data_IF_214129444974
#
_entry.id   IF_214129444974
#
_cell.length_a   1.000
_cell.length_b   1.000
_cell.length_c   1.000
_cell.angle_alpha   90.00
_cell.angle_beta   90.00
_cell.angle_gamma   90.00
#
_symmetry.space_group_name_H-M   'P 1'
#
loop_
_entity.id
_entity.type
_entity.pdbx_description
1 polymer ?
#
# COMPACT_ATOMS: atom_id res chain seq x y z
N UNK A 1 17.27 2.44 10.57
CA UNK A 1 16.05 3.90 10.63
C UNK A 1 15.24 3.36 11.23
N UNK A 2 15.05 3.06 12.32
CA UNK A 2 13.66 2.54 13.21
C UNK A 2 12.46 3.77 12.94
N UNK A 3 11.29 2.80 12.16
CA UNK A 3 10.17 3.68 11.66
C UNK A 3 9.57 3.11 12.56
N UNK A 4 9.68 4.14 14.14
CA UNK A 4 8.76 3.77 15.11
C UNK A 4 7.94 5.01 15.47
N UNK A 5 7.11 5.69 14.64
CA UNK A 5 6.15 6.32 14.73
C UNK A 5 5.15 5.66 14.06
N UNK A 6 4.00 5.00 14.79
CA UNK A 6 2.62 4.96 14.73
C UNK A 6 2.05 6.36 14.26
N UNK A 7 1.54 6.39 12.87
CA UNK A 7 0.15 7.30 12.68
C UNK A 7 -0.87 6.79 12.27
N UNK A 8 -1.94 7.43 12.75
CA UNK A 8 -3.02 7.16 12.49
C UNK A 8 -3.71 7.64 11.02
N UNK A 9 -4.57 6.88 10.27
CA UNK A 9 -4.52 7.36 9.46
C UNK A 9 -6.05 6.86 8.96
N UNK A 10 -6.93 6.77 9.63
CA UNK A 10 -7.94 6.29 9.52
C UNK A 10 -8.97 5.41 10.47
N UNK A 11 -10.00 5.00 10.21
CA UNK A 11 -10.68 4.12 10.85
C UNK A 11 -11.94 3.34 10.24
N UNK A 12 -12.10 1.98 10.73
CA UNK A 12 -13.09 0.89 10.27
C UNK A 12 -13.97 0.63 11.38
N UNK A 13 -14.92 -0.04 10.83
CA UNK A 13 -15.94 -0.37 11.77
C UNK A 13 -15.38 -2.19 11.69
N UNK A 14 -14.80 -2.52 12.92
CA UNK A 14 -15.29 -4.21 13.22
C UNK A 14 -15.52 -5.08 12.33
N UNK A 15 -16.67 -4.85 12.26
CA UNK A 15 -17.47 -5.69 10.94
C UNK A 15 -16.74 -5.66 9.49
N UNK A 16 -16.25 -4.69 9.34
CA UNK A 16 -15.69 -4.46 8.29
C UNK A 16 -14.47 -5.34 7.89
N UNK A 17 -13.62 -5.17 9.05
CA UNK A 17 -12.34 -5.89 9.62
C UNK A 17 -13.18 -7.60 9.23
N UNK A 18 -13.84 -7.60 9.44
CA UNK A 18 -14.61 -9.58 9.23
C UNK A 18 -14.58 -9.86 7.74
N UNK A 19 -15.46 -8.72 6.99
CA UNK A 19 -15.69 -9.37 5.63
C UNK A 19 -14.98 -8.60 4.63
N UNK A 20 -14.59 -7.52 4.82
CA UNK A 20 -13.71 -6.58 3.72
C UNK A 20 -12.35 -6.10 3.77
N UNK A 21 -11.92 -5.87 5.31
CA UNK A 21 -10.74 -5.60 5.69
C UNK A 21 -9.77 -5.96 6.12
N UNK A 22 -10.14 -7.33 6.42
CA UNK A 22 -9.10 -8.46 7.03
C UNK A 22 -7.84 -8.74 6.72
N UNK A 23 -7.22 -9.20 7.28
CA UNK A 23 -5.49 -9.63 7.19
C UNK A 23 -5.47 -9.83 5.58
N UNK A 24 -4.40 -8.95 4.64
CA UNK A 24 -4.13 -8.76 3.39
C UNK A 24 -5.22 -8.08 2.33
N UNK A 25 -6.08 -7.64 2.80
CA UNK A 25 -6.67 -6.99 1.91
C UNK A 25 -6.31 -5.78 2.04
N UNK A 26 -6.82 -4.65 0.48
CA UNK A 26 -6.46 -3.43 0.59
C UNK A 26 -7.51 -2.63 1.32
N UNK A 27 -7.21 -1.69 1.41
CA UNK A 27 -7.99 -0.46 2.22
C UNK A 27 -8.26 0.48 1.22
N UNK A 28 -9.10 1.55 0.49
CA UNK A 28 -8.90 2.76 0.30
C UNK A 28 -9.39 3.84 0.68
N UNK A 29 -8.37 4.65 1.33
CA UNK A 29 -8.84 5.85 2.24
C UNK A 29 -8.64 7.01 2.27
N UNK A 30 -9.22 8.18 1.95
CA UNK A 30 -9.48 9.05 1.20
C UNK A 30 -8.26 10.00 0.77
N UNK A 31 -7.18 9.60 1.31
CA UNK A 31 -6.16 10.30 0.87
C UNK A 31 -4.86 9.36 0.77
N UNK A 32 -4.90 8.12 0.60
CA UNK A 32 -3.91 6.72 0.95
C UNK A 32 -4.29 5.68 0.70
N UNK A 33 -3.91 4.91 0.28
CA UNK A 33 -4.19 3.43 0.36
C UNK A 33 -3.67 3.07 1.20
N UNK A 34 -3.60 1.33 1.85
CA UNK A 34 -2.94 0.81 2.96
C UNK A 34 -3.79 -0.99 2.69
N UNK A 35 -2.73 -2.19 3.47
CA UNK A 35 -2.98 -2.85 3.16
C UNK A 35 -2.94 -3.71 4.26
N UNK A 36 -4.02 -3.92 5.16
CA UNK A 36 -4.25 -4.63 6.54
C UNK A 36 -3.19 -5.57 6.80
N UNK A 37 -2.04 -5.77 8.02
CA UNK A 37 -0.97 -6.45 8.33
C UNK A 37 -1.64 -7.58 8.95
N UNK A 38 -1.24 -8.97 8.59
CA UNK A 38 -1.17 -10.04 9.47
C UNK A 38 -1.61 -10.58 11.02
N UNK A 39 -2.06 -11.00 11.32
CA UNK A 39 -2.51 -11.11 12.91
C UNK A 39 -0.99 -11.23 13.87
N UNK A 40 0.01 -11.90 13.12
CA UNK A 40 0.91 -11.66 13.75
C UNK A 40 1.70 -10.59 14.52
N UNK A 41 1.45 -9.62 13.26
CA UNK A 41 1.75 -8.11 13.74
C UNK A 41 0.88 -7.39 14.83
N UNK A 42 -0.30 -8.12 15.29
CA UNK A 42 -1.05 -7.68 16.07
C UNK A 42 -1.16 -7.53 17.56
N UNK A 43 -0.59 -6.46 18.52
CA UNK A 43 -0.98 -6.83 19.73
C UNK A 43 -1.92 -7.40 20.70
N UNK A 44 -1.44 -8.88 21.13
CA UNK A 44 -2.59 -9.52 21.38
C UNK A 44 -2.94 -9.15 22.98
N UNK A 45 -2.37 -8.87 23.46
CA UNK A 45 -3.16 -8.17 24.98
C UNK A 45 -4.31 -7.05 24.81
N UNK A 46 -3.96 -6.10 23.37
CA UNK A 46 -4.73 -5.54 22.99
C UNK A 46 -6.17 -6.09 22.47
N UNK A 47 -6.14 -7.42 22.20
CA UNK A 47 -6.99 -7.93 21.36
C UNK A 47 -8.13 -8.68 22.14
N UNK A 48 -9.51 -8.21 22.76
CA UNK A 48 -9.83 -8.72 24.41
C UNK A 48 -10.43 -9.99 23.55
N UNK A 49 -10.30 -10.87 24.69
CA UNK A 49 -10.98 -12.57 24.44
C UNK A 49 -12.38 -12.30 24.36
N UNK A 50 -12.98 -13.32 23.92
CA UNK A 50 -14.25 -13.58 23.73
C UNK A 50 -15.02 -14.65 24.26
N UNK A 51 -15.16 -14.52 25.88
CA UNK A 51 -15.81 -15.63 26.47
C UNK A 51 -17.13 -16.43 26.17
N UNK A 52 -17.28 -16.74 25.04
CA UNK A 52 -18.56 -18.01 24.41
C UNK A 52 -17.89 -19.26 24.38
N UNK A 53 -18.24 -20.53 25.42
CA UNK A 53 -17.98 -21.68 25.35
C UNK A 53 -18.42 -22.27 24.23
N UNK A 54 -19.83 -21.71 23.48
CA UNK A 54 -20.11 -22.82 22.61
C UNK A 54 -19.61 -22.26 21.20
N UNK A 55 -19.66 -20.85 20.98
CA UNK A 55 -19.07 -20.39 19.74
C UNK A 55 -17.50 -21.21 19.68
N UNK A 56 -16.57 -21.13 20.67
CA UNK A 56 -15.54 -22.29 21.18
C UNK A 56 -15.32 -23.35 20.69
N UNK A 57 -16.72 -24.12 21.19
CA UNK A 57 -16.22 -25.79 20.76
C UNK A 57 -16.77 -25.70 19.34
N UNK A 58 -18.01 -24.76 18.72
CA UNK A 58 -18.50 -24.62 17.36
C UNK A 58 -17.20 -24.34 16.25
N UNK A 59 -16.35 -23.44 16.56
CA UNK A 59 -15.25 -23.27 15.48
C UNK A 59 -14.18 -24.39 15.62
N UNK A 60 -14.15 -24.84 17.10
CA UNK A 60 -12.77 -26.22 17.00
C UNK A 60 -13.72 -27.80 16.37
N UNK A 61 -15.09 -27.52 16.13
CA UNK A 61 -15.60 -28.37 15.19
C UNK A 61 -15.02 -28.47 13.92
N UNK A 62 -14.87 -27.21 13.69
CA UNK A 62 -14.83 -26.86 12.02
C UNK A 62 -13.34 -26.76 11.63
N UNK A 63 -12.18 -26.29 12.73
CA UNK A 63 -10.70 -25.65 12.43
C UNK A 63 -10.01 -26.70 12.98
N UNK A 64 -10.56 -27.54 14.52
CA UNK A 64 -9.63 -28.68 15.15
C UNK A 64 -9.23 -27.84 16.69
N UNK A 65 -8.77 -28.61 17.45
CA UNK A 65 -8.66 -28.14 18.99
C UNK A 65 -7.35 -27.63 18.88
N UNK A 66 -6.25 -26.72 17.66
CA UNK A 66 -5.20 -25.51 17.81
C UNK A 66 -6.46 -24.53 18.27
N UNK A 67 -7.41 -24.22 18.15
CA UNK A 67 -8.22 -23.42 18.22
C UNK A 67 -7.97 -22.61 20.03
N UNK A 68 -7.08 -22.24 20.57
CA UNK A 68 -7.30 -21.97 22.08
C UNK A 68 -8.19 -20.69 22.50
N UNK A 69 -8.45 -19.89 21.53
CA UNK A 69 -9.27 -18.61 22.04
C UNK A 69 -9.83 -18.09 21.16
N UNK A 70 -10.98 -17.31 21.04
CA UNK A 70 -11.12 -16.94 20.03
C UNK A 70 -11.10 -14.99 20.49
N UNK A 71 -10.49 -13.91 19.76
CA UNK A 71 -10.50 -12.29 20.20
C UNK A 71 -11.09 -11.34 19.12
N UNK A 72 -11.33 -10.43 19.50
CA UNK A 72 -11.99 -9.51 18.89
C UNK A 72 -10.87 -8.37 18.59
N UNK A 73 -10.71 -7.61 17.36
CA UNK A 73 -9.97 -7.01 17.05
C UNK A 73 -9.25 -5.93 18.09
N UNK A 74 -7.92 -5.12 17.97
CA UNK A 74 -7.73 -4.25 18.65
C UNK A 74 -8.51 -2.74 18.32
N UNK A 75 -9.36 -2.69 19.58
CA UNK A 75 -10.20 -1.02 19.24
C UNK A 75 -9.87 0.16 20.37
N UNK A 76 -9.75 1.06 20.53
CA UNK A 76 -10.15 2.23 21.43
C UNK A 76 -11.64 2.15 22.19
N UNK A 77 -11.34 2.09 23.56
CA UNK A 77 -12.67 1.36 24.37
C UNK A 77 -13.28 3.14 24.83
N UNK A 78 -12.60 4.01 25.02
CA UNK A 78 -13.20 5.77 25.13
C UNK A 78 -13.32 5.89 23.57
N UNK A 79 -14.64 7.27 23.42
CA UNK A 79 -14.48 8.00 22.60
C UNK A 79 -13.40 9.50 22.58
N UNK A 80 -13.28 9.76 23.53
CA UNK A 80 -12.77 10.40 24.12
C UNK A 80 -11.42 10.39 24.74
N UNK A 81 -10.38 10.06 23.58
CA UNK A 81 -8.86 9.80 24.09
C UNK A 81 -7.92 11.00 23.42
N UNK A 82 -6.88 11.12 24.04
CA UNK A 82 -5.96 12.44 24.01
C UNK A 82 -5.35 12.03 22.82
N UNK A 83 -4.93 12.36 21.78
CA UNK A 83 -4.49 12.34 20.04
C UNK A 83 -3.49 11.82 20.13
N UNK A 84 -2.37 12.35 21.36
CA UNK A 84 -1.09 12.14 21.86
C UNK A 84 -0.57 10.79 22.41
N UNK A 85 -1.68 10.18 23.03
CA UNK A 85 -1.65 9.46 24.19
C UNK A 85 -0.75 7.91 23.43
N UNK A 86 -1.00 6.98 24.23
CA UNK A 86 -0.49 5.67 23.92
C UNK A 86 -2.13 4.82 23.03
N UNK A 87 -3.06 5.59 23.53
CA UNK A 87 -4.04 5.15 22.91
C UNK A 87 -4.92 5.45 22.27
N UNK A 88 -4.62 6.22 21.82
CA UNK A 88 -4.75 6.90 20.16
C UNK A 88 -3.81 6.31 19.12
N UNK A 89 -3.09 5.13 19.46
CA UNK A 89 -2.47 4.52 18.48
C UNK A 89 -3.09 2.62 18.41
N UNK A 90 -3.87 2.41 19.28
CA UNK A 90 -4.38 1.41 19.46
C UNK A 90 -6.00 1.58 17.81
N UNK A 91 -5.09 0.24 17.34
CA UNK A 91 -6.16 -0.10 16.25
C UNK A 91 -5.26 -1.34 15.47
N UNK A 92 -6.10 -1.25 14.11
CA UNK A 92 -5.57 -2.73 13.24
C UNK A 92 -4.32 -2.04 12.65
N UNK A 93 -3.29 -2.95 12.34
CA UNK A 93 -2.26 -2.22 11.97
C UNK A 93 -1.86 -2.74 10.30
N UNK A 94 -1.23 -1.13 10.02
CA UNK A 94 -2.21 -1.62 8.29
C UNK A 94 -0.60 -0.51 7.69
N UNK A 95 -0.04 -1.11 6.46
CA UNK A 95 0.70 -0.22 6.23
C UNK A 95 0.56 0.56 4.91
N UNK A 96 0.96 1.25 4.26
CA UNK A 96 0.65 2.05 2.96
C UNK A 96 1.64 0.83 1.61
N UNK A 97 0.35 0.65 1.02
CA UNK A 97 0.79 0.10 -0.34
C UNK A 97 -0.85 0.19 -1.49
N UNK A 98 -0.23 0.59 -2.82
CA UNK A 98 1.67 -0.04 -3.02
C UNK A 98 2.48 1.40 -2.24
N UNK A 99 3.57 1.43 -2.16
CA UNK A 99 4.92 2.05 -1.71
C UNK A 99 4.94 3.14 -2.88
N UNK A 100 5.04 2.69 -4.07
CA UNK A 100 5.36 3.56 -5.06
C UNK A 100 3.68 5.31 -5.65
N UNK A 101 4.24 6.21 -5.38
CA UNK A 101 3.45 7.26 -4.73
C UNK A 101 4.05 8.28 -6.11
N UNK A 102 2.91 9.07 -6.69
CA UNK A 102 3.08 9.87 -7.50
C UNK A 102 2.77 11.42 -7.19
N UNK A 103 3.71 12.33 -7.62
CA UNK A 103 3.29 13.74 -7.44
C UNK A 103 2.24 14.25 -8.10
N UNK A 104 1.17 14.91 -8.14
CA UNK A 104 -0.18 14.69 -8.67
C UNK A 104 -0.02 16.39 -9.61
N UNK A 105 1.29 17.16 -9.09
CA UNK A 105 1.36 18.10 -9.55
C UNK A 105 2.35 18.29 -11.05
N UNK A 106 3.53 17.46 -10.74
CA UNK A 106 5.05 17.80 -11.39
C UNK A 106 5.04 15.92 -11.84
N UNK A 107 4.44 14.91 -11.61
CA UNK A 107 4.67 13.44 -12.17
C UNK A 107 5.61 12.54 -11.48
N UNK A 108 6.18 12.93 -10.30
CA UNK A 108 7.22 12.33 -10.33
C UNK A 108 6.79 11.26 -9.16
N UNK A 109 7.41 10.05 -9.64
CA UNK A 109 7.08 8.63 -9.34
C UNK A 109 8.15 8.14 -8.82
N UNK A 110 7.79 7.82 -7.21
CA UNK A 110 9.04 7.06 -6.56
C UNK A 110 8.43 6.25 -5.61
N UNK A 111 9.24 5.51 -4.73
CA UNK A 111 8.82 4.75 -3.54
C UNK A 111 8.78 5.95 -2.49
N UNK A 112 7.66 5.69 -1.83
CA UNK A 112 7.59 6.43 -0.32
C UNK A 112 8.70 6.87 0.27
N UNK A 113 9.40 5.96 0.71
CA UNK A 113 10.98 5.66 1.30
C UNK A 113 12.19 5.99 0.75
N UNK A 114 12.29 6.58 -0.50
CA UNK A 114 13.30 7.29 -1.02
C UNK A 114 13.50 8.62 -0.63
N UNK A 115 12.72 8.62 0.34
CA UNK A 115 12.54 10.31 0.79
C UNK A 115 12.68 11.67 -0.16
N UNK A 116 11.80 11.15 -0.95
CA UNK A 116 11.33 12.48 -2.03
C UNK A 116 9.95 12.59 -1.85
N UNK A 117 9.42 12.30 -0.60
CA UNK A 117 8.05 12.41 -0.29
C UNK A 117 8.06 12.22 1.13
N UNK A 118 7.19 13.08 1.70
CA UNK A 118 7.07 13.32 3.17
C UNK A 118 5.57 12.88 3.44
N UNK A 119 4.96 12.10 4.99
CA UNK A 119 4.16 12.16 5.43
C UNK A 119 4.03 13.35 6.14
N UNK A 120 2.35 14.24 5.62
CA UNK A 120 1.92 14.88 6.63
C UNK A 120 0.60 14.50 7.44
N UNK A 121 0.82 14.18 8.71
CA UNK A 121 0.20 13.18 9.71
C UNK A 121 -1.05 14.58 10.19
N UNK A 122 -2.32 13.96 10.61
CA UNK A 122 -3.32 14.87 11.06
C UNK A 122 -3.91 13.89 12.01
N UNK A 123 -3.68 14.08 13.29
CA UNK A 123 -3.97 13.31 14.19
C UNK A 123 -5.24 14.09 14.88
N UNK A 124 -5.78 14.66 14.60
CA UNK A 124 -7.24 15.20 14.77
C UNK A 124 -8.44 14.84 13.71
N UNK A 125 -7.57 14.90 12.36
CA UNK A 125 -8.32 14.05 11.32
C UNK A 125 -7.55 13.22 10.73
N UNK A 126 -7.56 11.49 11.35
CA UNK A 126 -6.47 10.78 10.49
C UNK A 126 -6.68 10.68 9.08
N UNK A 127 -8.28 10.95 8.98
CA UNK A 127 -8.52 10.49 7.25
C UNK A 127 -7.44 11.63 6.46
N UNK A 128 -7.29 12.91 6.91
CA UNK A 128 -6.22 13.63 6.10
C UNK A 128 -4.89 13.43 6.15
N UNK A 129 -4.70 12.37 6.94
CA UNK A 129 -2.74 12.12 6.79
C UNK A 129 -2.78 11.70 5.69
N UNK A 130 -1.45 12.17 4.99
CA UNK A 130 -1.48 12.22 3.34
C UNK A 130 0.05 11.86 3.16
N UNK A 131 0.60 11.66 1.93
CA UNK A 131 1.80 11.96 1.25
C UNK A 131 1.78 13.29 0.37
N UNK A 132 3.16 13.97 0.31
CA UNK A 132 3.41 15.15 0.15
C UNK A 132 4.40 15.19 -0.47
N UNK A 133 4.64 15.62 -2.23
CA UNK A 133 6.09 16.18 -2.36
C UNK A 133 6.25 17.62 -2.24
N UNK A 134 7.21 17.40 -0.93
CA UNK A 134 7.56 18.89 -0.21
C UNK A 134 8.18 19.91 -1.44
N UNK A 135 7.62 21.29 -1.29
CA UNK A 135 8.51 22.29 -1.78
C UNK A 135 8.60 22.22 -3.63
N UNK A 136 7.91 20.88 -4.44
CA UNK A 136 7.47 20.93 -5.87
C UNK A 136 7.12 22.29 -6.62
N UNK A 137 7.75 22.11 -7.67
CA UNK A 137 8.18 23.52 -8.57
C UNK A 137 7.44 23.14 -10.03
N UNK A 138 6.41 22.33 -9.67
CA UNK A 138 5.50 21.53 -11.29
C UNK A 138 6.21 20.57 -12.18
N UNK A 139 5.29 20.23 -13.06
CA UNK A 139 6.47 19.57 -14.31
C UNK A 139 7.60 20.08 -15.05
N UNK A 140 7.37 21.71 -15.13
CA UNK A 140 8.93 21.87 -15.81
C UNK A 140 9.64 22.34 -15.25
N UNK A 141 9.13 22.52 -13.33
CA UNK A 141 10.33 22.89 -12.77
C UNK A 141 10.49 24.65 -12.48
N UNK A 142 9.76 25.31 -13.12
CA UNK A 142 9.71 26.35 -12.76
C UNK A 142 8.45 27.37 -12.41
N UNK A 143 7.71 26.78 -11.62
CA UNK A 143 6.80 27.43 -10.96
C UNK A 143 7.01 27.77 -9.35
N UNK A 144 6.78 28.75 -8.72
CA UNK A 144 7.41 28.58 -6.80
C UNK A 144 7.29 27.24 -6.39
N UNK A 145 8.12 27.22 -5.42
CA UNK A 145 8.23 25.39 -4.46
C UNK A 145 6.80 25.78 -3.47
N UNK A 146 5.81 24.97 -3.78
CA UNK A 146 4.83 24.37 -3.02
C UNK A 146 4.09 22.96 -2.31
N UNK A 147 4.18 22.47 -1.71
CA UNK A 147 3.76 21.06 -1.68
C UNK A 147 2.86 20.73 -2.23
N UNK A 148 2.98 19.40 -2.54
CA UNK A 148 2.01 19.27 -3.75
C UNK A 148 1.61 17.75 -3.20
N UNK A 149 0.22 17.39 -3.47
CA UNK A 149 -0.50 15.93 -3.34
C UNK A 149 0.65 14.90 -3.81
N UNK A 150 0.76 13.82 -3.08
CA UNK A 150 1.17 12.25 -3.71
C UNK A 150 0.77 11.44 -3.27
N UNK A 151 -0.13 10.42 -4.63
CA UNK A 151 -1.16 9.89 -4.55
C UNK A 151 -1.06 8.35 -4.88
N UNK A 152 -0.57 7.49 -4.30
CA UNK A 152 -0.69 6.09 -4.50
C UNK A 152 -0.80 5.59 -6.12
N UNK A 153 0.57 5.27 -6.92
CA UNK A 153 0.50 4.80 -8.12
C UNK A 153 0.01 3.73 -7.83
N UNK A 154 -1.60 3.55 -8.69
CA UNK A 154 -2.48 2.15 -8.76
C UNK A 154 -2.22 1.09 -9.31
N UNK A 155 -1.36 0.79 -9.68
CA UNK A 155 -0.29 -0.09 -10.40
C UNK A 155 -0.15 -1.54 -9.69
N UNK A 156 -0.22 -2.67 -9.53
CA UNK A 156 0.09 -3.81 -8.71
C UNK A 156 0.46 -4.89 -9.69
N UNK A 157 1.28 -5.99 -9.14
CA UNK A 157 0.93 -7.00 -9.58
C UNK A 157 0.73 -8.04 -8.76
N UNK A 158 -0.26 -9.28 -9.05
CA UNK A 158 -0.67 -10.22 -8.40
C UNK A 158 -1.18 -11.43 -9.14
N UNK A 159 -0.76 -12.71 -8.76
CA UNK A 159 -0.54 -14.36 -9.01
C UNK A 159 -1.70 -14.60 -8.80
N UNK A 160 -1.83 -15.99 -9.40
CA UNK A 160 -3.33 -17.16 -8.72
C UNK A 160 -2.69 -17.59 -7.52
N UNK A 161 -1.50 -17.61 -6.77
CA UNK A 161 -1.13 -18.15 -6.18
C UNK A 161 -1.64 -16.84 -4.54
N UNK A 162 -2.21 -16.01 -5.10
CA UNK A 162 -2.99 -14.85 -3.81
C UNK A 162 -1.70 -13.91 -3.64
N UNK A 163 -0.34 -13.92 -4.52
CA UNK A 163 1.35 -12.94 -4.31
C UNK A 163 0.50 -11.67 -4.59
N UNK A 164 0.76 -10.27 -3.84
CA UNK A 164 0.73 -9.17 -4.29
C UNK A 164 2.09 -8.33 -3.90
N UNK A 165 2.57 -7.53 -5.74
CA UNK A 165 3.26 -6.71 -5.19
C UNK A 165 2.95 -5.24 -5.72
N UNK A 166 4.10 -4.80 -5.40
CA UNK A 166 4.50 -3.33 -5.95
C UNK A 166 5.11 -3.65 -7.61
N UNK A 167 3.76 -2.78 -8.69
CA UNK A 167 4.10 -2.52 -10.04
C UNK A 167 5.57 -2.29 -10.02
N UNK A 168 6.75 -3.07 -11.19
CA UNK A 168 8.19 -2.85 -11.27
C UNK A 168 8.84 -1.90 -11.99
N UNK A 169 8.09 -1.01 -11.47
CA UNK A 169 8.15 0.59 -12.39
C UNK A 169 9.79 0.54 -13.31
N UNK A 170 11.06 0.69 -12.42
CA UNK A 170 12.04 0.69 -12.89
C UNK A 170 12.40 -0.46 -13.78
N UNK A 171 12.27 -1.99 -13.86
CA UNK A 171 12.30 -3.21 -14.69
C UNK A 171 11.12 -2.86 -15.91
N UNK A 172 10.36 -2.54 -15.75
CA UNK A 172 8.69 -2.35 -17.04
C UNK A 172 9.37 -1.01 -17.63
N UNK A 173 9.63 0.16 -16.97
CA UNK A 173 10.16 1.22 -18.06
C UNK A 173 11.46 1.38 -19.02
N UNK A 174 12.59 0.37 -18.30
CA UNK A 174 13.67 -0.17 -19.06
C UNK A 174 13.50 -1.51 -19.95
N UNK A 175 12.36 -2.32 -20.01
CA UNK A 175 12.26 -2.97 -20.47
C UNK A 175 12.95 -4.37 -19.84
N UNK A 176 13.47 -4.61 -18.28
CA UNK A 176 14.19 -5.60 -18.38
C UNK A 176 14.80 -5.06 -16.65
N UNK A 177 15.76 -6.20 -16.41
CA UNK A 177 17.07 -5.44 -15.22
C UNK A 177 18.00 -4.51 -15.52
N UNK A 178 17.81 -3.10 -14.88
CA UNK A 178 18.83 -2.23 -15.41
C UNK A 178 19.38 -1.61 -14.32
N UNK A 179 20.58 -1.26 -14.19
CA UNK A 179 20.99 -0.23 -13.21
C UNK A 179 21.01 1.02 -13.00
N UNK A 180 20.08 1.62 -13.82
CA UNK A 180 19.55 2.92 -13.50
C UNK A 180 18.52 2.61 -12.64
N UNK A 181 19.56 4.40 -11.72
CA UNK A 181 18.47 4.64 -10.52
C UNK A 181 17.68 5.79 -10.50
N UNK A 182 17.57 6.46 -11.65
CA UNK A 182 17.00 7.54 -12.10
C UNK A 182 15.11 8.03 -11.31
N UNK A 183 15.14 9.05 -10.92
CA UNK A 183 13.92 9.30 -10.70
C UNK A 183 12.68 8.94 -12.04
N UNK A 184 11.73 8.30 -11.66
CA UNK A 184 10.26 8.48 -12.70
C UNK A 184 9.55 9.53 -12.74
N UNK A 185 8.79 9.38 -13.90
CA UNK A 185 7.46 10.46 -14.46
C UNK A 185 6.71 9.93 -14.80
N UNK A 186 5.46 9.78 -14.06
CA UNK A 186 4.16 9.46 -14.65
C UNK A 186 3.56 10.71 -15.50
N UNK A 187 3.06 10.70 -16.53
CA UNK A 187 2.61 11.47 -17.21
C UNK A 187 1.47 11.24 -18.18
N UNK A 188 0.05 11.69 -18.21
CA UNK A 188 -0.38 11.20 -19.62
C UNK A 188 -0.23 12.47 -20.81
N UNK A 189 -0.28 11.90 -22.04
CA UNK A 189 0.15 12.21 -23.72
C UNK A 189 -1.00 12.17 -24.77
N UNK A 190 -1.52 12.99 -24.32
CA UNK A 190 -3.03 12.93 -25.19
C UNK A 190 -4.07 14.24 -24.26
N UNK A 191 -4.92 14.25 -25.15
CA UNK A 191 -6.22 14.87 -24.56
C UNK A 191 -7.44 13.91 -24.01
N UNK A 192 -6.97 12.44 -24.04
CA UNK A 192 -8.43 11.50 -23.65
C UNK A 192 -7.80 10.58 -22.33
N UNK A 193 -8.57 10.58 -21.10
CA UNK A 193 -8.37 9.92 -20.30
C UNK A 193 -8.06 8.34 -20.56
N UNK A 194 -7.73 7.95 -21.24
CA UNK A 194 -7.96 6.51 -22.10
C UNK A 194 -6.25 5.78 -21.33
N UNK A 195 -6.32 4.72 -20.82
CA UNK A 195 -4.88 4.12 -20.55
C UNK A 195 -3.76 3.77 -21.30
N UNK A 196 -3.55 3.65 -22.52
CA UNK A 196 -2.91 3.87 -24.10
C UNK A 196 -2.35 5.38 -24.47
N UNK A 197 -2.63 6.61 -23.28
CA UNK A 197 -2.15 7.68 -22.87
C UNK A 197 -1.28 7.85 -22.16
N UNK A 198 -1.43 7.22 -20.98
CA UNK A 198 -0.48 6.95 -19.46
C UNK A 198 0.66 6.44 -19.66
N UNK A 199 1.92 6.96 -19.63
CA UNK A 199 3.44 7.12 -19.91
C UNK A 199 4.07 7.17 -18.46
N UNK A 200 5.27 6.84 -18.43
CA UNK A 200 6.74 6.44 -17.33
C UNK A 200 8.03 6.69 -18.19
N UNK A 201 7.94 7.72 -17.93
CA UNK A 201 9.98 8.44 -18.45
C UNK A 201 10.88 7.91 -17.46
N UNK A 202 12.27 7.83 -17.68
CA UNK A 202 13.10 7.82 -16.57
C UNK A 202 13.49 9.28 -17.23
N UNK A 203 14.30 10.26 -15.50
CA UNK A 203 14.69 11.25 -16.11
C UNK A 203 16.11 11.29 -16.08
N UNK A 204 16.78 10.11 -15.91
CA UNK A 204 18.51 10.27 -15.47
C UNK A 204 18.93 9.37 -17.23
N UNK A 205 17.94 8.51 -18.07
CA UNK A 205 18.30 7.96 -19.18
C UNK A 205 17.55 8.59 -20.05
N UNK A 206 16.46 9.02 -19.69
CA UNK A 206 15.26 9.44 -21.03
C UNK A 206 14.78 7.93 -21.30
N UNK A 207 14.94 6.83 -21.21
CA UNK A 207 14.28 5.76 -21.28
C UNK A 207 12.40 5.85 -21.20
N UNK A 208 11.39 5.20 -21.80
CA UNK A 208 9.93 6.03 -21.43
C UNK A 208 8.98 4.73 -22.15
N UNK A 209 8.16 4.41 -21.53
CA UNK A 209 7.19 3.20 -21.64
C UNK A 209 5.72 3.63 -21.48
N UNK A 210 4.75 3.14 -22.58
CA UNK A 210 3.51 3.00 -22.69
C UNK A 210 3.04 2.34 -21.50
N UNK A 211 2.00 2.53 -20.31
CA UNK A 211 1.25 1.78 -19.69
C UNK A 211 0.56 0.98 -20.37
N UNK A 212 0.22 1.06 -21.62
CA UNK A 212 -0.78 -0.13 -22.34
C UNK A 212 0.28 -1.50 -22.92
N UNK A 213 1.34 -1.49 -22.61
CA UNK A 213 2.41 -2.46 -22.56
C UNK A 213 2.22 -3.26 -20.19
N UNK A 214 1.57 -3.08 -20.05
CA UNK A 214 1.89 -3.27 -18.86
C UNK A 214 0.64 -4.32 -18.50
N UNK A 215 -0.21 -4.89 -19.47
CA UNK A 215 -1.29 -5.39 -19.16
C UNK A 215 -1.52 -6.08 -20.33
N UNK A 216 -2.40 -6.75 -20.41
CA UNK A 216 -2.86 -8.23 -21.34
C UNK A 216 -1.98 -9.20 -21.82
N UNK A 217 -1.82 -9.40 -23.21
CA UNK A 217 -0.73 -10.12 -23.63
C UNK A 217 0.63 -9.50 -23.73
N UNK A 218 0.54 -7.94 -23.83
CA UNK A 218 1.86 -7.10 -23.42
C UNK A 218 2.50 -7.45 -22.04
N UNK A 219 1.64 -7.00 -21.25
CA UNK A 219 1.91 -7.36 -19.78
C UNK A 219 2.88 -8.42 -19.76
N UNK A 220 2.58 -9.91 -20.02
CA UNK A 220 3.25 -10.76 -20.02
C UNK A 220 4.53 -10.99 -20.42
N UNK A 221 4.93 -10.65 -21.80
CA UNK A 221 6.05 -10.34 -22.24
C UNK A 221 7.03 -9.29 -21.70
N UNK A 222 6.39 -8.34 -21.17
CA UNK A 222 7.14 -7.09 -20.20
C UNK A 222 7.23 -7.11 -18.95
N UNK A 223 6.53 -7.61 -17.74
CA UNK A 223 6.32 -7.73 -16.58
C UNK A 223 7.51 -9.00 -16.02
N UNK A 224 8.35 -8.96 -15.32
CA UNK A 224 8.68 -10.05 -14.31
C UNK A 224 7.81 -11.22 -13.77
N UNK A 225 8.58 -12.18 -13.78
CA UNK A 225 7.85 -13.30 -13.01
C UNK A 225 7.33 -13.06 -11.78
N UNK A 226 6.32 -14.00 -10.53
CA UNK A 226 6.16 -13.28 -9.59
C UNK A 226 7.18 -13.42 -8.54
N UNK A 227 7.07 -12.67 -7.40
CA UNK A 227 8.26 -12.93 -6.43
C UNK A 227 7.62 -13.61 -5.35
N UNK A 228 6.62 -13.99 -5.28
CA UNK A 228 5.91 -14.75 -4.04
C UNK A 228 5.91 -13.86 -2.79
N UNK A 229 5.53 -12.49 -3.07
CA UNK A 229 5.35 -11.81 -1.96
C UNK A 229 4.11 -11.24 -1.18
N UNK A 230 4.16 -11.63 0.04
CA UNK A 230 2.88 -11.32 1.09
C UNK A 230 3.25 -9.79 1.39
N UNK A 231 2.69 -9.11 0.94
CA UNK A 231 2.83 -7.52 1.70
C UNK A 231 2.39 -7.56 3.23
N UNK A 232 1.23 -8.03 3.27
CA UNK A 232 1.05 -7.78 4.80
C UNK A 232 1.38 -8.73 5.58
N UNK A 233 2.55 -9.29 5.50
CA UNK A 233 2.89 -10.97 6.38
C UNK A 233 4.89 -10.21 6.59
N UNK A 234 4.98 -9.24 5.45
CA UNK A 234 6.10 -8.70 5.03
C UNK A 234 7.04 -10.27 4.64
N UNK A 235 6.42 -10.97 4.02
CA UNK A 235 7.17 -12.27 3.79
C UNK A 235 7.53 -12.37 1.85
N UNK A 236 7.80 -13.39 1.45
CA UNK A 236 8.23 -13.75 0.26
C UNK A 236 8.46 -15.36 0.36
N UNK A 237 7.57 -16.20 -0.29
CA UNK A 237 7.71 -17.29 -0.16
C UNK A 237 8.54 -17.96 -1.35
N UNK A 238 9.37 -18.91 -1.19
CA UNK A 238 10.98 -19.08 -1.87
C UNK A 238 10.47 -19.17 -3.13
N UNK A 239 9.16 -20.26 -3.92
CA UNK A 239 9.14 -20.51 -4.77
C UNK A 239 7.22 -19.86 -5.41
N UNK A 240 7.44 -19.62 -6.72
CA UNK A 240 6.28 -19.19 -7.17
C UNK A 240 6.52 -19.36 -8.43
N UNK A 241 5.47 -20.44 -9.22
CA UNK A 241 5.97 -20.65 -10.82
C UNK A 241 4.81 -19.82 -11.77
N UNK A 242 3.78 -19.37 -10.87
CA UNK A 242 2.84 -18.54 -11.29
C UNK A 242 2.89 -17.31 -12.03
N UNK A 243 2.65 -16.75 -13.22
CA UNK A 243 2.79 -15.54 -13.97
C UNK A 243 2.01 -14.30 -13.28
N UNK A 244 2.76 -13.55 -13.59
CA UNK A 244 2.38 -12.10 -12.31
C UNK A 244 1.59 -11.73 -13.41
N UNK A 245 0.64 -10.64 -13.34
CA UNK A 245 -0.24 -9.65 -13.98
C UNK A 245 -0.51 -8.72 -13.11
N UNK A 246 -0.36 -7.31 -14.00
CA UNK A 246 -1.11 -6.16 -13.28
C UNK A 246 -2.30 -6.07 -13.30
#
# INVERSE_FOLDING_TARGET
MIINNKTPVGEVRPSQLLWTYGPGALIDLPSLSVVTLGINTWEKDRCQPIQEARLLAAVRKVLGEQVENLRMPPFQKSELVDVWSAEANIGVPVRPFPRWMRCVKCGLLSPFDAGLFEIKENRFRPERTRFVHKGCRGSKGDQPAKDADAVPARFLLACRDGHLDDFPWHYFVHGGKSSCRGTLRFFESGASLQTENLWVKCDACGASRSMAHAFGKAGKENLPACRGRHPHLDHFDDECDEEARA
#
